data_IF_268029462252
#
_entry.id   IF_268029462252
#
_cell.length_a   1.000
_cell.length_b   1.000
_cell.length_c   1.000
_cell.angle_alpha   90.00
_cell.angle_beta   90.00
_cell.angle_gamma   90.00
#
_symmetry.space_group_name_H-M   'P 1'
#
loop_
_entity.id
_entity.type
_entity.pdbx_description
1 polymer ?
#
# COMPACT_ATOMS: atom_id res chain seq x y z
N UNK A 1 26.72 18.99 -30.67
CA UNK A 1 26.56 19.45 -28.92
C UNK A 1 25.89 17.97 -28.48
N UNK A 2 26.94 17.29 -27.46
CA UNK A 2 26.65 15.84 -27.21
C UNK A 2 25.63 16.06 -26.15
N UNK A 3 24.46 15.63 -26.22
CA UNK A 3 23.16 15.04 -25.23
C UNK A 3 23.98 14.04 -24.35
N UNK A 4 24.50 14.76 -22.92
CA UNK A 4 24.88 13.70 -21.65
C UNK A 4 23.17 13.48 -20.93
N UNK A 5 22.27 11.94 -21.52
CA UNK A 5 21.29 11.89 -20.50
C UNK A 5 22.03 10.65 -19.43
N UNK A 6 21.76 11.49 -18.03
CA UNK A 6 22.37 10.35 -17.44
C UNK A 6 21.21 10.16 -16.28
N UNK A 7 20.70 8.89 -16.33
CA UNK A 7 19.65 8.66 -15.33
C UNK A 7 19.99 8.11 -14.09
N UNK A 8 19.02 8.28 -12.73
CA UNK A 8 19.27 7.89 -11.54
C UNK A 8 18.43 7.61 -10.67
N UNK A 9 18.56 6.74 -10.22
CA UNK A 9 16.92 5.79 -9.19
C UNK A 9 17.90 5.90 -8.17
N UNK A 10 16.43 6.42 -7.20
CA UNK A 10 16.73 6.26 -5.99
C UNK A 10 16.21 4.61 -5.50
N UNK A 11 16.64 4.18 -3.97
CA UNK A 11 15.65 2.70 -3.36
C UNK A 11 14.40 3.37 -3.38
N UNK A 12 13.61 1.69 -3.38
CA UNK A 12 11.96 1.38 -3.61
C UNK A 12 11.74 1.88 -1.73
N UNK A 13 10.68 2.61 -1.58
CA UNK A 13 10.36 2.65 -0.64
C UNK A 13 8.82 1.43 -0.44
N UNK A 14 9.20 0.37 0.20
CA UNK A 14 8.23 -0.82 -0.13
C UNK A 14 7.56 -0.11 0.87
N UNK A 15 6.16 -0.54 0.40
CA UNK A 15 4.84 -0.19 1.51
C UNK A 15 4.31 1.02 1.88
N UNK A 16 4.85 2.18 1.15
CA UNK A 16 4.53 3.22 1.21
C UNK A 16 3.37 3.88 0.37
N UNK A 17 2.52 3.84 1.08
CA UNK A 17 1.01 4.69 0.26
C UNK A 17 0.59 6.30 -0.04
N UNK A 18 0.76 6.65 1.21
CA UNK A 18 0.63 8.05 0.63
C UNK A 18 1.90 9.33 1.14
N UNK A 19 3.18 8.46 1.65
CA UNK A 19 3.93 9.38 1.53
C UNK A 19 5.77 8.71 1.88
N UNK A 20 6.51 8.82 0.77
CA UNK A 20 7.26 8.08 1.06
C UNK A 20 8.40 9.04 1.33
N UNK A 21 10.02 8.65 2.03
CA UNK A 21 10.82 9.43 2.11
C UNK A 21 11.92 9.11 1.65
N UNK A 22 12.92 9.98 1.15
CA UNK A 22 14.22 10.03 0.29
C UNK A 22 15.45 10.42 0.79
N UNK A 23 16.37 10.16 1.13
CA UNK A 23 17.54 10.75 2.09
C UNK A 23 18.35 10.22 1.07
N UNK A 24 18.26 10.46 -0.67
CA UNK A 24 19.23 10.79 -1.17
C UNK A 24 19.67 12.14 -1.60
N UNK A 25 20.84 12.27 -2.48
CA UNK A 25 21.88 13.43 -2.85
C UNK A 25 22.54 12.91 -4.13
N UNK A 26 22.24 13.83 -4.94
CA UNK A 26 23.03 13.20 -5.94
C UNK A 26 23.79 14.83 -6.41
N UNK A 27 24.87 14.52 -7.23
CA UNK A 27 26.11 15.60 -7.25
C UNK A 27 26.16 15.27 -9.23
N UNK A 28 26.29 15.86 -9.91
CA UNK A 28 26.42 16.47 -11.90
C UNK A 28 27.22 17.36 -11.83
N UNK A 29 28.15 16.75 -12.24
CA UNK A 29 29.09 18.14 -12.68
C UNK A 29 28.89 18.48 -14.37
N UNK A 30 28.73 19.99 -14.45
CA UNK A 30 27.83 20.53 -15.38
C UNK A 30 29.22 21.43 -16.27
N UNK A 31 29.32 21.78 -17.35
CA UNK A 31 30.40 22.52 -17.82
C UNK A 31 29.67 24.06 -17.92
N UNK A 32 29.37 25.42 -17.38
CA UNK A 32 28.88 26.68 -17.73
C UNK A 32 29.99 27.52 -18.70
N UNK A 33 29.18 27.85 -19.33
CA UNK A 33 27.81 28.55 -19.49
C UNK A 33 26.86 27.01 -20.28
N UNK A 34 25.76 27.03 -19.93
CA UNK A 34 25.58 25.82 -20.59
C UNK A 34 24.14 26.52 -21.69
N UNK A 35 23.48 26.38 -22.56
CA UNK A 35 22.32 26.35 -23.16
C UNK A 35 21.11 25.98 -22.84
N UNK A 36 21.05 24.80 -21.95
CA UNK A 36 19.64 23.99 -21.76
C UNK A 36 20.71 22.82 -20.76
N UNK A 37 19.75 23.30 -19.49
CA UNK A 37 20.09 21.85 -18.37
C UNK A 37 18.89 21.86 -17.44
N UNK A 38 18.34 20.78 -17.76
CA UNK A 38 17.17 19.99 -16.87
C UNK A 38 16.99 18.61 -15.87
N UNK A 39 15.78 19.03 -14.93
CA UNK A 39 16.05 17.38 -14.38
C UNK A 39 14.18 16.81 -14.45
N UNK A 40 14.59 15.59 -14.85
CA UNK A 40 13.34 15.00 -15.39
C UNK A 40 13.04 13.98 -14.04
N UNK A 41 11.91 14.27 -14.08
CA UNK A 41 11.86 13.08 -12.91
C UNK A 41 10.47 11.94 -12.78
N UNK A 42 10.78 11.06 -12.38
CA UNK A 42 9.81 9.79 -12.94
C UNK A 42 9.41 9.17 -11.57
N UNK A 43 8.10 9.18 -11.64
CA UNK A 43 7.25 8.18 -10.25
C UNK A 43 6.84 6.38 -10.97
N UNK A 44 7.49 5.57 -10.31
CA UNK A 44 7.34 4.44 -11.03
C UNK A 44 7.45 3.93 -9.88
N UNK A 45 6.25 2.88 -9.99
CA UNK A 45 5.70 1.60 -9.48
C UNK A 45 6.68 0.33 -9.67
N UNK A 46 7.41 -0.12 -8.24
CA UNK A 46 8.63 -1.40 -8.65
C UNK A 46 7.62 -3.05 -8.08
N UNK A 47 7.43 -3.38 -9.36
CA UNK A 47 6.80 -4.98 -9.01
C UNK A 47 8.07 -5.92 -8.98
N UNK A 48 8.14 -7.34 -8.12
CA UNK A 48 8.90 -7.62 -8.22
C UNK A 48 8.81 -8.78 -9.36
N UNK A 49 7.72 -8.61 -10.27
CA UNK A 49 7.35 -9.81 -10.94
C UNK A 49 6.41 -9.10 -12.14
N UNK A 50 5.82 -8.00 -12.12
CA UNK A 50 5.78 -7.04 -13.19
C UNK A 50 7.16 -6.23 -13.57
N UNK A 51 6.85 -5.81 -15.18
CA UNK A 51 7.31 -4.69 -15.70
C UNK A 51 6.98 -3.20 -14.84
N UNK A 52 8.35 -2.38 -14.65
CA UNK A 52 8.33 -0.83 -13.92
C UNK A 52 6.92 -0.37 -14.78
N UNK A 53 6.22 0.23 -13.59
CA UNK A 53 5.07 0.94 -14.41
C UNK A 53 5.23 2.25 -13.76
N UNK A 54 5.05 3.13 -14.83
CA UNK A 54 5.20 5.09 -14.38
C UNK A 54 3.83 4.65 -13.61
N UNK A 55 3.17 5.08 -12.66
CA UNK A 55 2.59 6.16 -11.91
C UNK A 55 1.79 7.02 -12.04
N UNK A 56 2.96 8.20 -12.83
CA UNK A 56 2.50 9.31 -13.13
C UNK A 56 3.29 9.90 -14.35
N UNK A 57 2.81 10.97 -15.34
CA UNK A 57 3.47 11.27 -16.42
C UNK A 57 4.47 11.87 -15.83
N UNK A 58 5.75 11.53 -16.63
CA UNK A 58 7.16 12.64 -15.77
C UNK A 58 6.98 14.07 -15.55
N UNK A 59 7.83 14.80 -15.25
CA UNK A 59 7.50 15.99 -14.83
C UNK A 59 9.43 16.81 -14.88
N UNK A 60 9.41 17.74 -15.75
CA UNK A 60 10.69 17.88 -16.07
C UNK A 60 10.74 19.50 -15.19
N UNK A 61 11.97 19.82 -14.43
CA UNK A 61 12.30 21.08 -13.86
C UNK A 61 13.62 21.46 -14.77
N UNK A 62 13.29 22.56 -15.51
CA UNK A 62 14.35 23.40 -15.75
C UNK A 62 15.28 24.14 -15.06
N UNK A 63 16.32 23.99 -15.34
CA UNK A 63 17.31 24.67 -14.04
C UNK A 63 18.54 25.91 -14.74
N UNK A 64 17.44 26.13 -16.18
CA UNK A 64 18.51 27.21 -16.88
C UNK A 64 18.69 28.58 -16.09
N UNK A 65 17.31 28.84 -15.35
CA UNK A 65 17.94 30.55 -14.70
C UNK A 65 18.46 29.90 -13.47
N UNK A 66 18.40 28.91 -12.77
CA UNK A 66 19.22 28.82 -11.67
C UNK A 66 20.87 28.49 -11.76
N UNK A 67 20.99 27.97 -13.16
CA UNK A 67 22.52 28.07 -14.16
C UNK A 67 22.92 29.48 -14.18
N UNK A 68 22.11 30.23 -14.70
CA UNK A 68 22.36 31.56 -15.32
C UNK A 68 22.87 32.55 -14.24
N UNK A 69 22.17 32.22 -12.87
CA UNK A 69 22.10 33.41 -11.43
C UNK A 69 23.44 32.56 -10.88
N UNK A 70 23.60 31.53 -10.57
CA UNK A 70 24.66 30.85 -10.04
C UNK A 70 26.04 31.69 -10.79
N UNK A 71 25.77 31.39 -12.37
CA UNK A 71 27.17 31.67 -12.94
C UNK A 71 27.36 33.03 -12.95
N UNK A 72 26.31 34.25 -12.69
CA UNK A 72 26.58 35.64 -12.51
C UNK A 72 26.82 36.07 -11.03
N UNK A 73 26.51 35.12 -10.11
CA UNK A 73 27.47 35.42 -8.97
C UNK A 73 28.18 35.19 -8.66
N UNK A 74 28.89 33.89 -9.29
CA UNK A 74 30.15 33.04 -9.31
C UNK A 74 31.24 34.19 -10.22
N UNK A 75 30.80 35.13 -11.31
CA UNK A 75 31.82 35.91 -11.87
C UNK A 75 31.59 36.54 -10.74
N UNK A 76 30.81 37.44 -10.14
CA UNK A 76 31.20 38.79 -9.03
C UNK A 76 31.85 38.22 -8.13
N UNK A 77 32.60 36.96 -7.91
CA UNK A 77 33.59 36.68 -6.70
C UNK A 77 32.63 36.66 -5.81
N UNK A 78 31.43 36.02 -5.98
CA UNK A 78 30.83 35.50 -4.64
C UNK A 78 30.38 34.15 -4.63
N UNK A 79 30.02 33.14 -3.42
CA UNK A 79 30.15 31.88 -3.27
C UNK A 79 28.28 31.44 -3.94
N UNK A 80 28.76 30.20 -4.12
CA UNK A 80 27.13 30.62 -5.24
C UNK A 80 26.48 29.23 -4.06
N UNK A 81 27.07 29.24 -3.18
CA UNK A 81 25.96 28.12 -1.87
C UNK A 81 24.87 28.27 -1.38
N UNK A 82 23.68 28.34 -2.00
CA UNK A 82 22.42 28.81 -2.08
C UNK A 82 21.43 27.52 -2.18
N UNK A 83 20.84 26.69 -1.31
CA UNK A 83 19.86 25.93 -1.52
C UNK A 83 18.66 26.43 -1.99
N UNK A 84 18.16 26.02 -3.04
CA UNK A 84 17.10 26.32 -3.69
C UNK A 84 15.44 24.82 -3.46
N UNK A 85 14.84 25.42 -2.56
CA UNK A 85 13.34 24.16 -2.02
C UNK A 85 12.57 24.56 -3.72
N UNK A 86 12.30 22.84 -4.42
CA UNK A 86 11.67 23.38 -5.25
C UNK A 86 10.41 21.85 -5.07
N UNK A 87 8.79 22.60 -5.25
CA UNK A 87 7.57 21.44 -5.29
C UNK A 87 7.42 20.87 -6.91
N UNK A 88 7.58 19.74 -6.83
CA UNK A 88 7.37 19.23 -8.45
C UNK A 88 5.44 18.36 -7.58
N UNK A 89 5.12 18.56 -8.87
CA UNK A 89 3.37 18.37 -8.83
C UNK A 89 3.11 17.40 -10.01
N UNK A 90 2.57 16.11 -9.43
CA UNK A 90 2.27 15.26 -10.58
C UNK A 90 0.99 14.79 -10.37
N UNK A 91 0.00 15.60 -11.47
CA UNK A 91 -1.02 15.81 -11.58
C UNK A 91 -1.92 14.63 -12.67
N UNK A 92 -1.03 14.73 -13.46
CA UNK A 92 -1.27 13.38 -14.80
C UNK A 92 -1.00 12.46 -14.89
N UNK A 93 -1.62 11.18 -14.53
CA UNK A 93 -1.83 9.42 -14.68
C UNK A 93 -0.48 9.02 -15.90
N UNK A 94 0.15 8.32 -16.08
CA UNK A 94 0.80 7.72 -16.98
C UNK A 94 -0.29 6.99 -18.20
N UNK A 95 0.24 7.51 -19.32
CA UNK A 95 -0.61 7.23 -20.55
C UNK A 95 -0.73 5.40 -20.55
N UNK A 96 0.93 4.81 -20.35
CA UNK A 96 0.69 3.28 -20.63
C UNK A 96 -0.16 2.45 -19.44
N UNK A 97 -1.19 3.15 -18.75
CA UNK A 97 -2.49 2.75 -17.35
C UNK A 97 -3.84 2.81 -18.62
N UNK A 98 -3.50 4.55 -19.32
CA UNK A 98 -4.83 4.78 -19.87
C UNK A 98 -5.30 3.99 -21.34
N UNK A 99 -4.09 3.52 -22.11
CA UNK A 99 -4.41 2.89 -23.52
C UNK A 99 -4.87 1.61 -22.93
N UNK A 100 -4.74 1.12 -22.18
CA UNK A 100 -5.58 -0.34 -22.02
C UNK A 100 -7.06 -0.26 -21.34
N UNK A 101 -7.54 1.28 -20.82
CA UNK A 101 -8.74 1.99 -20.47
C UNK A 101 -9.22 2.69 -21.42
N UNK A 102 -8.19 3.14 -21.85
CA UNK A 102 -9.44 4.17 -23.46
C UNK A 102 -9.96 2.90 -24.13
N UNK A 103 -9.22 1.87 -24.53
CA UNK A 103 -10.25 0.71 -25.18
C UNK A 103 -11.10 0.31 -24.56
N UNK A 104 -11.50 0.68 -23.87
CA UNK A 104 -12.83 -0.15 -22.43
C UNK A 104 -13.99 1.46 -22.70
N UNK A 105 -15.27 0.85 -24.04
CA UNK A 105 -16.06 1.86 -23.74
C UNK A 105 -16.84 2.43 -22.95
N UNK A 106 -16.93 3.47 -22.25
CA UNK A 106 -17.54 3.74 -20.75
C UNK A 106 -19.07 2.81 -20.35
N UNK A 107 -19.93 2.78 -21.48
CA UNK A 107 -21.20 1.91 -21.45
C UNK A 107 -20.64 0.74 -21.21
N UNK A 108 -19.77 -0.30 -21.73
CA UNK A 108 -19.35 -1.40 -21.51
C UNK A 108 -18.58 -2.10 -19.80
N UNK A 109 -18.02 -0.80 -19.60
CA UNK A 109 -17.51 -1.05 -18.07
C UNK A 109 -18.65 -1.03 -17.44
N UNK A 110 -19.69 -0.01 -17.47
CA UNK A 110 -20.77 -0.16 -16.78
C UNK A 110 -21.73 -1.07 -16.55
N UNK A 111 -21.82 -1.73 -17.86
CA UNK A 111 -22.51 -2.61 -18.22
C UNK A 111 -22.21 -4.01 -17.32
N UNK A 112 -20.60 -4.50 -17.24
CA UNK A 112 -20.24 -5.48 -16.76
C UNK A 112 -20.29 -5.19 -15.31
N UNK A 113 -19.85 -4.11 -14.72
CA UNK A 113 -20.02 -3.51 -13.28
C UNK A 113 -21.27 -3.92 -12.93
N UNK A 114 -22.52 -3.98 -13.79
CA UNK A 114 -24.14 -3.67 -13.44
C UNK A 114 -24.32 -5.75 -13.18
N UNK A 115 -23.73 -5.97 -14.45
CA UNK A 115 -23.99 -7.55 -14.44
C UNK A 115 -23.24 -8.41 -13.02
N UNK A 116 -21.90 -8.09 -12.91
CA UNK A 116 -21.33 -8.38 -11.61
C UNK A 116 -22.08 -8.30 -10.76
N UNK A 117 -22.83 -7.20 -9.75
CA UNK A 117 -23.81 -7.39 -9.10
C UNK A 117 -24.96 -7.73 -9.01
N UNK A 118 -25.65 -7.82 -10.13
CA UNK A 118 -26.99 -8.94 -9.96
C UNK A 118 -26.92 -10.34 -9.71
N UNK A 119 -25.49 -10.54 -10.13
CA UNK A 119 -24.98 -12.30 -10.17
C UNK A 119 -24.61 -12.68 -8.33
N UNK A 120 -23.88 -11.56 -7.94
CA UNK A 120 -23.19 -11.71 -6.53
C UNK A 120 -24.29 -11.51 -5.24
N UNK A 121 -25.50 -10.56 -5.98
CA UNK A 121 -26.65 -10.53 -4.82
C UNK A 121 -27.35 -11.88 -4.47
N UNK A 122 -27.35 -12.85 -5.41
CA UNK A 122 -28.28 -14.01 -5.35
C UNK A 122 -27.56 -14.75 -4.31
N UNK A 123 -26.09 -14.87 -4.35
CA UNK A 123 -25.30 -15.87 -3.38
C UNK A 123 -25.59 -15.08 -2.10
N UNK A 124 -24.55 -14.29 -1.57
CA UNK A 124 -24.77 -13.46 -0.31
C UNK A 124 -25.83 -13.76 0.42
N UNK A 125 -27.20 -13.17 0.23
CA UNK A 125 -28.35 -13.04 0.46
C UNK A 125 -28.92 -14.12 1.35
N UNK A 126 -28.94 -15.43 0.79
CA UNK A 126 -29.52 -16.61 1.37
C UNK A 126 -29.28 -17.37 2.86
N UNK A 127 -28.06 -16.86 3.28
CA UNK A 127 -27.86 -17.41 4.91
C UNK A 127 -27.27 -16.23 5.37
N UNK A 128 -26.44 -15.07 5.61
CA UNK A 128 -26.35 -14.39 6.60
C UNK A 128 -27.66 -12.77 6.66
N UNK A 129 -28.90 -13.16 6.82
CA UNK A 129 -29.66 -12.35 6.79
C UNK A 129 -29.86 -11.29 7.82
N UNK A 130 -29.40 -11.23 9.09
CA UNK A 130 -29.03 -10.08 10.10
C UNK A 130 -28.04 -9.49 10.42
N UNK A 131 -27.02 -9.50 10.07
CA UNK A 131 -25.81 -9.08 10.05
C UNK A 131 -25.18 -8.23 8.99
N UNK A 132 -25.50 -9.18 7.65
CA UNK A 132 -25.14 -9.00 6.53
C UNK A 132 -25.98 -7.03 5.37
N UNK A 133 -27.18 -7.52 5.96
CA UNK A 133 -27.45 -6.18 5.37
C UNK A 133 -27.31 -4.79 5.48
N UNK A 134 -26.87 -4.05 6.18
CA UNK A 134 -26.23 -2.98 6.75
C UNK A 134 -24.63 -2.96 6.18
N UNK A 135 -23.93 -4.17 6.05
CA UNK A 135 -22.44 -4.00 6.00
C UNK A 135 -22.19 -4.22 4.12
N UNK A 136 -23.19 -5.31 3.61
CA UNK A 136 -22.60 -5.14 2.05
C UNK A 136 -23.02 -4.64 1.29
N UNK A 137 -24.10 -3.84 1.21
CA UNK A 137 -25.04 -3.05 0.24
C UNK A 137 -24.90 -2.04 0.36
N UNK A 138 -24.05 -1.20 1.81
CA UNK A 138 -24.08 0.01 1.55
C UNK A 138 -22.30 0.30 1.41
N UNK A 139 -21.67 -0.55 1.52
CA UNK A 139 -20.04 -0.09 0.99
C UNK A 139 -19.54 -0.08 -0.41
N UNK A 140 -20.70 0.03 -1.46
CA UNK A 140 -20.97 -0.04 -2.92
C UNK A 140 -19.96 0.95 -2.95
N UNK A 141 -18.64 1.01 -3.70
CA UNK A 141 -17.87 1.43 -4.47
C UNK A 141 -17.79 2.97 -4.61
N UNK A 142 -17.14 3.70 -4.11
CA UNK A 142 -16.44 5.19 -4.93
C UNK A 142 -16.48 4.29 -5.90
N UNK A 143 -16.50 5.20 -7.43
CA UNK A 143 -16.04 4.53 -8.89
C UNK A 143 -14.51 4.24 -8.88
N UNK A 144 -14.64 2.99 -9.63
CA UNK A 144 -12.85 3.03 -9.25
C UNK A 144 -12.39 4.23 -10.15
N UNK A 145 -12.84 4.52 -11.46
CA UNK A 145 -12.59 5.75 -11.86
C UNK A 145 -12.06 7.32 -11.54
N UNK A 146 -12.35 7.46 -10.00
CA UNK A 146 -12.33 8.53 -9.34
C UNK A 146 -11.39 8.48 -8.82
N UNK A 147 -10.76 7.27 -8.64
CA UNK A 147 -9.47 6.95 -8.29
C UNK A 147 -8.06 7.75 -8.74
N UNK A 148 -8.82 9.06 -9.69
CA UNK A 148 -8.18 9.93 -9.72
C UNK A 148 -6.69 9.82 -8.66
N UNK A 149 -5.49 9.27 -9.64
CA UNK A 149 -4.44 9.56 -8.32
C UNK A 149 -4.36 10.49 -7.53
N UNK A 150 -4.49 10.80 -6.16
CA UNK A 150 -4.36 11.91 -5.83
C UNK A 150 -2.86 12.55 -6.18
N UNK A 151 -2.97 13.81 -6.59
CA UNK A 151 -1.78 14.18 -7.07
C UNK A 151 0.06 13.96 -6.10
N UNK A 152 0.67 13.67 -6.59
CA UNK A 152 1.67 13.00 -5.58
C UNK A 152 2.71 14.46 -5.94
N UNK A 153 3.10 15.25 -4.22
CA UNK A 153 4.00 15.82 -4.51
C UNK A 153 6.04 15.27 -4.06
N UNK A 154 6.35 16.00 -4.88
CA UNK A 154 7.65 16.05 -4.78
C UNK A 154 8.60 16.98 -4.29
N UNK A 155 9.30 16.92 -3.01
CA UNK A 155 9.62 17.85 -2.00
C UNK A 155 11.31 17.67 -2.37
N UNK A 156 11.89 18.93 -3.14
CA UNK A 156 13.13 18.36 -2.92
C UNK A 156 14.14 19.73 -3.22
N UNK A 157 15.26 20.17 -3.11
CA UNK A 157 16.48 20.95 -2.77
C UNK A 157 17.23 20.98 -4.04
N UNK A 158 17.24 22.05 -5.04
CA UNK A 158 18.72 22.18 -5.91
C UNK A 158 19.65 22.59 -4.94
N UNK A 159 21.11 22.67 -5.20
CA UNK A 159 22.18 23.61 -5.01
C UNK A 159 23.15 23.51 -6.39
N UNK A 160 23.86 24.49 -6.27
CA UNK A 160 24.73 24.72 -7.43
C UNK A 160 25.93 25.29 -6.76
N UNK A 161 26.77 24.39 -6.95
CA UNK A 161 28.41 24.94 -6.52
C UNK A 161 29.21 25.03 -7.82
N UNK A 162 30.16 25.73 -7.49
CA UNK A 162 31.61 25.76 -7.90
C UNK A 162 32.68 24.60 -7.88
N UNK A 163 33.04 24.03 -8.27
CA UNK A 163 34.18 22.36 -8.42
C UNK A 163 35.26 22.85 -6.76
N UNK A 164 35.35 24.17 -6.48
CA UNK A 164 36.58 24.73 -5.52
C UNK A 164 35.51 24.20 -4.29
N UNK A 165 34.12 24.84 -3.95
CA UNK A 165 32.82 24.21 -3.23
C UNK A 165 32.57 23.16 -3.04
N UNK A 166 32.08 22.35 -3.82
CA UNK A 166 31.85 21.13 -4.36
C UNK A 166 32.81 20.00 -3.55
N UNK A 167 34.84 20.35 -3.64
CA UNK A 167 35.38 19.57 -2.92
C UNK A 167 35.47 19.63 -1.58
N UNK A 168 34.97 21.06 -1.42
CA UNK A 168 34.76 20.69 0.08
C UNK A 168 33.64 20.00 0.85
N UNK A 169 32.82 19.78 0.23
CA UNK A 169 31.29 18.98 0.35
C UNK A 169 31.94 17.43 0.11
N UNK A 170 31.86 16.59 1.29
CA UNK A 170 32.20 15.41 0.52
C UNK A 170 31.04 14.55 0.06
N UNK A 171 30.33 15.23 -0.93
CA UNK A 171 28.92 15.35 -1.23
C UNK A 171 29.10 13.96 -2.88
N UNK A 172 30.54 14.80 -3.34
CA UNK A 172 30.94 13.66 -4.28
C UNK A 172 30.96 12.41 -4.10
N UNK A 173 30.96 11.95 -2.72
CA UNK A 173 31.32 10.19 -2.33
C UNK A 173 30.36 9.32 -2.27
N UNK A 174 29.06 9.75 -1.94
CA UNK A 174 28.34 9.02 -1.16
C UNK A 174 26.73 9.44 -2.05
N UNK A 175 26.11 8.50 -3.09
CA UNK A 175 24.81 9.26 -3.26
C UNK A 175 23.60 9.11 -2.23
N UNK A 176 23.97 8.59 -0.81
CA UNK A 176 23.44 9.45 0.39
C UNK A 176 23.94 9.73 1.44
N UNK A 177 22.94 10.72 2.43
CA UNK A 177 22.95 11.60 2.89
C UNK A 177 23.65 10.97 4.49
N UNK A 178 24.87 10.80 4.58
CA UNK A 178 25.56 10.02 5.77
C UNK A 178 24.74 10.01 7.01
N UNK A 179 24.01 8.96 7.48
CA UNK A 179 23.07 9.10 9.20
C UNK A 179 22.06 9.13 9.05
N UNK A 180 21.19 10.08 8.14
CA UNK A 180 20.00 10.16 7.91
C UNK A 180 19.33 8.67 7.33
N UNK A 181 18.39 8.23 8.30
CA UNK A 181 17.84 7.29 7.64
C UNK A 181 16.29 7.65 7.63
N UNK A 182 15.87 7.34 6.57
CA UNK A 182 14.00 7.35 5.83
C UNK A 182 13.20 7.42 6.87
N UNK A 183 12.66 8.07 7.00
CA UNK A 183 11.38 8.59 8.39
C UNK A 183 10.45 7.40 7.88
N UNK A 184 9.65 7.14 8.23
CA UNK A 184 8.45 6.10 7.92
C UNK A 184 8.66 4.70 7.39
N UNK A 185 10.00 4.33 7.08
CA UNK A 185 10.27 2.98 6.32
C UNK A 185 9.58 1.62 7.07
N UNK A 186 8.75 1.11 7.18
CA UNK A 186 8.11 -0.08 7.35
C UNK A 186 9.42 -1.44 7.50
N UNK A 187 10.04 -1.60 8.67
CA UNK A 187 10.79 -2.56 8.74
C UNK A 187 10.38 -3.27 9.79
N UNK A 188 11.23 -4.86 9.96
CA UNK A 188 10.70 -5.68 10.71
C UNK A 188 9.90 -5.81 11.99
N UNK A 189 10.76 -4.51 12.04
CA UNK A 189 10.53 -4.76 13.72
C UNK A 189 9.08 -4.05 14.21
N UNK A 190 8.48 -3.50 12.86
CA UNK A 190 7.48 -2.96 13.18
C UNK A 190 6.52 -4.11 13.31
N UNK A 191 6.28 -4.92 12.85
CA UNK A 191 5.98 -6.69 12.66
C UNK A 191 5.62 -7.23 14.35
N UNK A 192 7.12 -6.82 14.75
CA UNK A 192 6.62 -7.08 16.68
C UNK A 192 6.16 -5.93 17.36
N UNK A 193 6.31 -4.34 17.02
CA UNK A 193 6.01 -3.38 17.48
C UNK A 193 4.29 -3.07 17.62
N UNK A 194 4.15 -3.13 16.31
CA UNK A 194 2.39 -3.35 15.78
C UNK A 194 2.10 -4.11 14.57
N UNK A 195 1.80 -5.00 15.25
CA UNK A 195 1.00 -6.41 13.98
C UNK A 195 0.09 -6.36 13.50
N UNK A 196 -0.94 -5.19 14.12
CA UNK A 196 -1.56 -5.13 13.30
C UNK A 196 -1.57 -4.13 12.20
N UNK A 197 -1.21 -2.74 12.11
CA UNK A 197 -0.14 -1.91 11.42
C UNK A 197 0.73 -2.24 10.10
N UNK A 198 1.15 -2.92 10.68
CA UNK A 198 1.86 -4.00 10.04
C UNK A 198 1.54 -5.09 9.19
N UNK A 199 0.43 -6.08 9.47
CA UNK A 199 -0.57 -6.62 8.49
C UNK A 199 -1.39 -5.55 7.49
N UNK A 200 -1.21 -4.36 8.15
CA UNK A 200 -2.91 -3.42 7.23
C UNK A 200 -1.90 -3.34 6.44
N UNK A 201 -0.64 -2.75 6.29
CA UNK A 201 0.39 -1.93 5.46
C UNK A 201 0.74 -2.81 4.30
N UNK A 202 1.12 -4.41 5.07
CA UNK A 202 2.15 -5.19 4.07
C UNK A 202 1.01 -5.91 3.07
N UNK A 203 -0.28 -6.07 3.56
CA UNK A 203 -1.36 -7.32 2.74
C UNK A 203 -2.59 -6.38 1.76
N UNK A 204 -2.54 -4.83 1.90
CA UNK A 204 -3.27 -3.91 1.54
C UNK A 204 -4.62 -3.75 2.42
N UNK A 205 -5.77 -2.41 1.69
CA UNK A 205 -6.46 -2.32 3.19
C UNK A 205 -7.64 -3.12 2.79
N UNK A 206 -7.58 -3.64 1.57
CA UNK A 206 -9.07 -4.38 1.40
C UNK A 206 -8.70 -5.67 1.39
N UNK A 207 -7.88 -6.53 1.43
CA UNK A 207 -7.68 -7.55 1.67
C UNK A 207 -7.29 -7.98 3.01
N UNK A 208 -7.36 -6.52 3.75
CA UNK A 208 -6.45 -6.70 5.49
C UNK A 208 -8.32 -6.90 5.88
N UNK A 209 -9.46 -6.10 5.48
CA UNK A 209 -10.72 -6.27 5.95
C UNK A 209 -10.83 -7.92 5.51
N UNK A 210 -10.87 -8.23 4.37
CA UNK A 210 -11.04 -9.43 4.04
C UNK A 210 -10.74 -10.69 4.97
N UNK A 211 -9.34 -10.36 5.56
CA UNK A 211 -9.03 -11.32 6.23
C UNK A 211 -9.70 -11.33 7.60
N UNK A 212 -9.18 -9.96 8.12
CA UNK A 212 -9.63 -9.68 9.60
C UNK A 212 -11.47 -10.73 9.48
N UNK A 213 -12.26 -10.50 8.05
CA UNK A 213 -13.88 -10.77 8.08
C UNK A 213 -13.58 -12.21 8.26
N UNK A 214 -12.98 -12.67 7.44
CA UNK A 214 -12.62 -14.17 6.96
C UNK A 214 -12.31 -15.31 8.69
N UNK A 215 -11.08 -14.67 9.19
CA UNK A 215 -10.98 -14.99 10.63
C UNK A 215 -11.50 -14.74 11.35
N UNK A 216 -12.30 -13.87 11.43
CA UNK A 216 -13.45 -14.07 12.50
C UNK A 216 -14.57 -14.97 12.21
N UNK A 217 -15.38 -14.87 10.91
CA UNK A 217 -16.01 -16.55 10.57
C UNK A 217 -15.56 -17.73 10.63
N UNK A 218 -14.39 -18.00 10.78
CA UNK A 218 -13.12 -19.05 10.95
C UNK A 218 -13.64 -19.51 12.60
N UNK A 219 -13.25 -18.44 13.22
CA UNK A 219 -13.26 -18.42 14.61
C UNK A 219 -14.74 -19.05 15.28
N UNK A 220 -15.04 -18.37 14.81
CA UNK A 220 -16.94 -18.65 15.05
C UNK A 220 -17.46 -19.84 15.01
N UNK A 221 -16.75 -20.38 13.45
CA UNK A 221 -17.32 -22.21 13.27
C UNK A 221 -16.51 -23.04 14.07
N UNK A 222 -14.96 -22.10 14.69
CA UNK A 222 -14.24 -23.36 15.59
C UNK A 222 -14.79 -23.68 16.96
N UNK A 223 -15.15 -22.01 17.31
CA UNK A 223 -15.97 -22.23 18.31
C UNK A 223 -17.52 -22.53 18.66
N UNK A 224 -17.82 -22.70 18.12
CA UNK A 224 -19.04 -23.62 17.63
C UNK A 224 -18.95 -25.34 17.51
N UNK A 225 -17.88 -25.46 17.24
CA UNK A 225 -17.74 -27.13 17.23
C UNK A 225 -16.84 -27.43 17.78
N UNK A 226 -15.89 -26.52 18.65
CA UNK A 226 -15.75 -27.20 20.15
C UNK A 226 -16.94 -26.97 21.17
N UNK A 227 -17.47 -26.03 21.11
CA UNK A 227 -19.06 -26.06 21.81
C UNK A 227 -20.02 -27.39 21.46
N UNK A 228 -20.19 -27.59 20.40
CA UNK A 228 -20.64 -29.30 20.07
C UNK A 228 -20.07 -30.49 20.76
N UNK A 229 -18.72 -30.47 20.50
CA UNK A 229 -17.89 -31.38 20.92
C UNK A 229 -17.77 -31.50 22.14
N UNK A 230 -17.76 -30.28 22.99
CA UNK A 230 -17.92 -30.65 24.45
C UNK A 230 -19.39 -31.53 25.02
N UNK A 231 -20.41 -30.72 24.26
CA UNK A 231 -22.05 -31.40 24.37
C UNK A 231 -21.97 -32.45 24.39
N UNK A 232 -21.26 -33.25 23.00
CA UNK A 232 -21.28 -34.53 22.73
C UNK A 232 -20.46 -35.33 23.91
N UNK A 233 -19.59 -34.69 24.21
CA UNK A 233 -18.66 -35.37 25.37
C UNK A 233 -19.60 -36.01 26.56
N UNK A 234 -20.55 -34.54 26.73
CA UNK A 234 -21.41 -34.47 28.27
C UNK A 234 -22.22 -35.55 28.08
N UNK A 235 -23.06 -35.65 27.05
CA UNK A 235 -23.93 -36.56 26.64
C UNK A 235 -23.40 -38.16 26.58
N UNK A 236 -22.56 -38.58 26.04
CA UNK A 236 -22.15 -39.74 26.03
C UNK A 236 -21.61 -40.42 27.67
N UNK A 237 -21.39 -39.20 28.62
CA UNK A 237 -20.98 -39.57 29.87
C UNK A 237 -22.39 -39.32 30.69
N UNK A 238 -23.48 -38.89 30.40
CA UNK A 238 -24.59 -38.83 30.97
C UNK A 238 -25.90 -39.79 30.48
N UNK A 239 -25.54 -40.14 28.98
CA UNK A 239 -26.23 -41.30 28.51
C UNK A 239 -26.52 -42.67 29.08
N UNK A 240 -25.23 -43.02 29.46
CA UNK A 240 -25.44 -44.30 30.23
C UNK A 240 -25.49 -43.80 31.89
N UNK A 241 -25.56 -43.29 32.06
CA UNK A 241 -25.85 -43.15 33.92
C UNK A 241 -27.39 -42.67 34.03
N UNK A 242 -27.49 -42.15 32.86
CA UNK A 242 -29.67 -42.26 32.71
C UNK A 242 -29.80 -43.92 32.54
N UNK A 243 -28.88 -44.50 31.96
CA UNK A 243 -29.94 -45.78 31.40
C UNK A 243 -28.96 -46.78 32.74
N UNK A 244 -28.26 -46.68 33.42
CA UNK A 244 -28.14 -47.57 34.75
C UNK A 244 -29.14 -47.18 35.58
N UNK A 245 -29.75 -45.88 35.87
CA UNK A 245 -30.74 -45.27 37.30
C UNK A 245 -32.33 -45.86 36.66
N UNK A 246 -32.26 -46.07 34.97
CA UNK A 246 -33.77 -46.97 34.77
C UNK A 246 -33.47 -47.95 35.16
N UNK A 247 -31.95 -48.85 35.01
CA UNK A 247 -32.35 -50.12 35.52
C UNK A 247 -32.25 -50.30 36.69
N UNK A 248 -32.09 -49.91 37.65
CA UNK A 248 -32.14 -49.35 39.32
C UNK A 248 -33.32 -49.31 39.56
N UNK A 249 -33.83 -48.97 38.95
CA UNK A 249 -35.33 -48.06 39.48
C UNK A 249 -36.28 -49.23 38.92
N UNK A 250 -36.14 -49.85 37.90
CA UNK A 250 -37.14 -51.03 37.45
C UNK A 250 -36.99 -52.11 38.45
N UNK A 251 -35.80 -52.64 38.92
CA UNK A 251 -36.10 -53.77 39.84
C UNK A 251 -36.24 -53.66 41.41
N UNK A 252 -36.89 -52.42 42.01
CA UNK A 252 -37.24 -52.22 42.62
C UNK A 252 -39.46 -52.59 42.52
N UNK A 253 -39.61 -52.36 41.12
CA UNK A 253 -41.23 -52.79 41.02
C UNK A 253 -41.32 -54.57 40.85
N UNK A 254 -39.98 -55.46 40.96
CA UNK A 254 -40.93 -56.82 40.91
C UNK A 254 -40.71 -57.42 41.90
N UNK A 255 -40.70 -57.03 43.39
CA UNK A 255 -40.55 -58.01 44.34
C UNK A 255 -41.91 -57.85 45.48
N UNK A 256 -42.77 -57.49 44.88
CA UNK A 256 -44.26 -56.92 45.33
C UNK A 256 -45.19 -58.07 45.12
N UNK A 257 -45.34 -59.22 44.49
CA UNK A 257 -46.11 -59.94 44.22
C UNK A 257 -46.29 -61.45 43.97
N UNK A 258 -45.27 -62.52 44.93
CA UNK A 258 -45.73 -63.56 44.92
C UNK A 258 -46.32 -64.14 46.68
N UNK A 259 -47.53 -64.43 46.74
CA UNK A 259 -48.18 -65.29 47.98
C UNK A 259 -47.98 -65.62 48.90
#
# INVERSE_FOLDING_TARGET
>A
MSKHLKTFRTDTHRYARERASFNWQWAFQVSAPTLFCSLEFFVVDEDSLSLNDEIYQSKVLPLDQVMIKSYEIYRKGQSCRRVIPHEILFDLASTHNSDELAHEQPEEVQERLKKSCLTRMRVCCMRCCVCCYRCCCRRRRKPEVEVLKKPAKLKLEVEVLTLSEAAEDAVMESDRIPGAEPKDRMQWQHALADPPGFFYNFVGPTNYYFLRRSCRCVTCLLCTLILLAVIYLVCQIILPILDLSDRVAGTETGTGTTR
#
